data_IF_116260649825
#
_entry.id   IF_116260649825
#
_cell.length_a   1.000
_cell.length_b   1.000
_cell.length_c   1.000
_cell.angle_alpha   90.00
_cell.angle_beta   90.00
_cell.angle_gamma   90.00
#
_symmetry.space_group_name_H-M   'P 1'
#
loop_
_entity.id
_entity.type
_entity.pdbx_description
1 polymer ?
#
# COMPACT_ATOMS: atom_id res chain seq x y z
N UNK A 1 0.73 -8.75 -25.18
CA UNK A 1 -0.77 -9.52 -24.92
C UNK A 1 -2.30 -8.91 -25.22
N UNK A 2 -3.07 -10.14 -25.22
CA UNK A 2 -4.28 -9.26 -25.28
C UNK A 2 -4.66 -8.43 -23.83
N UNK A 3 -5.45 -8.10 -24.03
CA UNK A 3 -5.54 -6.95 -22.16
C UNK A 3 -6.60 -8.27 -21.81
N UNK A 4 -6.13 -8.06 -19.97
CA UNK A 4 -6.61 -9.11 -19.68
C UNK A 4 -8.00 -8.78 -19.07
N UNK A 5 -9.32 -9.56 -19.51
CA UNK A 5 -10.50 -9.02 -18.82
C UNK A 5 -10.27 -8.72 -17.41
N UNK A 6 -10.67 -7.23 -17.31
CA UNK A 6 -10.60 -6.45 -15.97
C UNK A 6 -11.90 -6.65 -14.96
N UNK A 7 -12.07 -6.79 -14.07
CA UNK A 7 -13.12 -7.03 -12.95
C UNK A 7 -14.11 -5.48 -12.98
N UNK A 8 -15.04 -6.39 -13.47
CA UNK A 8 -16.26 -5.20 -13.37
C UNK A 8 -16.65 -4.33 -12.28
N UNK A 9 -16.51 -3.08 -12.16
CA UNK A 9 -16.73 -2.17 -10.81
C UNK A 9 -18.28 -2.00 -10.53
N UNK A 10 -18.53 -2.57 -9.39
CA UNK A 10 -19.57 -2.92 -8.64
C UNK A 10 -19.83 -1.46 -7.66
N UNK A 11 -20.21 -0.09 -7.51
CA UNK A 11 -19.99 1.07 -6.43
C UNK A 11 -21.17 0.75 -5.75
N UNK A 12 -22.27 0.44 -6.17
CA UNK A 12 -23.52 -0.23 -5.32
C UNK A 12 -23.63 -0.90 -3.95
N UNK A 13 -22.79 -2.27 -5.09
CA UNK A 13 -22.49 -3.61 -4.31
C UNK A 13 -21.53 -3.49 -3.24
N UNK A 14 -20.21 -2.63 -3.62
CA UNK A 14 -19.62 -2.02 -2.81
C UNK A 14 -19.85 -1.22 -1.30
N UNK A 15 -20.84 -0.20 -1.89
CA UNK A 15 -20.99 0.11 -0.57
C UNK A 15 -21.96 -0.06 0.30
N UNK A 16 -22.55 -1.31 -0.50
CA UNK A 16 -23.55 -1.88 0.50
C UNK A 16 -22.74 -2.86 1.59
N UNK A 17 -21.57 -3.55 0.74
CA UNK A 17 -20.50 -4.28 1.78
C UNK A 17 -20.23 -3.17 2.73
N UNK A 18 -19.58 -2.43 2.29
CA UNK A 18 -18.60 -1.31 3.20
C UNK A 18 -19.65 -0.58 4.58
N UNK A 19 -20.79 -0.30 4.42
CA UNK A 19 -22.40 0.37 5.28
C UNK A 19 -22.06 -0.80 6.10
N UNK A 20 -22.09 -2.44 5.49
CA UNK A 20 -22.07 -3.20 6.36
C UNK A 20 -21.63 -3.85 7.41
N UNK A 21 -20.55 -3.81 6.62
CA UNK A 21 -19.06 -4.45 7.62
C UNK A 21 -18.08 -2.95 8.64
N UNK A 22 -18.70 -1.72 8.42
CA UNK A 22 -18.11 -0.59 8.75
C UNK A 22 -18.85 0.11 9.85
N UNK A 23 -20.11 0.14 8.96
CA UNK A 23 -21.33 1.23 9.65
C UNK A 23 -20.76 2.70 9.81
N UNK A 24 -20.74 3.31 11.21
CA UNK A 24 -19.62 4.25 11.56
C UNK A 24 -18.68 4.51 12.33
N UNK A 25 -17.80 3.36 11.72
CA UNK A 25 -16.91 3.46 12.22
C UNK A 25 -15.28 4.22 11.54
N UNK A 26 -16.00 4.38 10.42
CA UNK A 26 -15.05 5.26 9.83
C UNK A 26 -14.89 6.90 10.49
N UNK A 27 -16.20 7.19 11.38
CA UNK A 27 -16.32 8.32 12.02
C UNK A 27 -15.08 8.49 13.25
N UNK A 28 -15.01 7.42 13.91
CA UNK A 28 -13.94 7.47 15.21
C UNK A 28 -13.22 8.11 14.93
N UNK A 29 -12.15 7.66 16.02
CA UNK A 29 -10.58 8.06 15.95
C UNK A 29 -9.84 6.88 15.47
N UNK A 30 -10.12 5.96 14.49
CA UNK A 30 -9.80 5.03 14.13
C UNK A 30 -8.83 4.02 15.15
N UNK A 31 -7.73 2.92 14.49
CA UNK A 31 -7.49 1.75 15.00
C UNK A 31 -7.97 0.91 15.76
N UNK A 32 -7.70 0.29 16.62
CA UNK A 32 -8.62 -0.41 17.71
C UNK A 32 -10.15 -0.53 17.91
N UNK A 33 -10.57 1.13 17.83
CA UNK A 33 -11.34 1.23 18.64
C UNK A 33 -12.61 1.17 17.52
N UNK A 34 -12.39 1.29 16.07
CA UNK A 34 -12.92 1.20 14.70
C UNK A 34 -13.19 -0.41 14.71
N UNK A 35 -12.24 -1.02 14.87
CA UNK A 35 -12.26 -2.79 14.90
C UNK A 35 -13.43 -3.37 16.02
N UNK A 36 -13.85 -2.90 16.99
CA UNK A 36 -15.03 -3.25 18.06
C UNK A 36 -16.40 -2.84 17.23
N UNK A 37 -16.38 -2.32 16.17
CA UNK A 37 -17.73 -1.49 15.55
C UNK A 37 -17.77 -2.29 14.69
N UNK A 38 -17.11 -3.20 13.71
CA UNK A 38 -17.49 -3.86 12.84
C UNK A 38 -18.60 -5.28 12.73
N UNK A 39 -18.99 -5.49 11.89
CA UNK A 39 -19.78 -6.47 11.50
C UNK A 39 -18.97 -7.72 11.44
N UNK A 40 -19.26 -8.68 12.55
CA UNK A 40 -18.61 -9.81 12.61
C UNK A 40 -19.30 -10.68 11.36
N UNK A 41 -19.95 -10.61 10.43
CA UNK A 41 -20.62 -11.90 9.47
C UNK A 41 -19.82 -11.18 8.28
N UNK A 42 -19.90 -9.76 8.11
CA UNK A 42 -19.16 -9.39 6.85
C UNK A 42 -18.08 -9.35 6.86
N UNK A 43 -17.44 -9.58 8.29
CA UNK A 43 -15.97 -9.28 8.59
C UNK A 43 -15.59 -10.83 7.98
N UNK A 44 -16.25 -12.03 8.80
CA UNK A 44 -15.89 -13.37 8.43
C UNK A 44 -16.20 -13.82 6.62
N UNK A 45 -17.28 -12.64 6.05
CA UNK A 45 -17.18 -12.79 4.60
C UNK A 45 -15.81 -12.23 3.97
N UNK A 46 -15.20 -11.17 4.44
CA UNK A 46 -14.08 -10.53 3.81
C UNK A 46 -13.04 -11.30 4.04
N UNK A 47 -12.64 -12.26 4.92
CA UNK A 47 -11.98 -13.28 5.40
C UNK A 47 -11.71 -14.19 4.95
N UNK A 48 -13.02 -15.16 4.27
CA UNK A 48 -13.24 -15.88 3.59
C UNK A 48 -12.91 -15.82 2.18
N UNK A 49 -13.24 -14.50 1.61
CA UNK A 49 -13.14 -13.96 0.56
C UNK A 49 -11.48 -13.67 0.66
N UNK A 50 -10.82 -12.92 1.00
CA UNK A 50 -9.28 -12.72 1.19
C UNK A 50 -8.37 -14.30 0.92
N UNK A 51 -8.77 -15.06 1.94
CA UNK A 51 -8.17 -15.92 2.50
C UNK A 51 -8.08 -17.06 1.64
N UNK A 52 -9.00 -17.26 -0.15
CA UNK A 52 -8.97 -18.41 -0.29
C UNK A 52 -8.50 -18.02 -1.82
N UNK A 53 -7.74 -17.10 -1.80
CA UNK A 53 -6.85 -16.94 -2.69
C UNK A 53 -5.18 -17.47 -1.93
N UNK A 54 -4.80 -17.54 -0.58
CA UNK A 54 -3.60 -17.93 0.00
C UNK A 54 -3.69 -19.19 0.46
N UNK A 55 -4.86 -19.67 1.35
CA UNK A 55 -5.14 -20.82 2.11
C UNK A 55 -5.19 -22.35 1.40
N UNK A 56 -3.98 -23.09 1.63
CA UNK A 56 -3.70 -24.41 1.15
C UNK A 56 -2.95 -24.18 -0.18
N UNK A 57 -2.06 -23.17 -0.32
CA UNK A 57 -1.58 -22.59 -1.53
C UNK A 57 0.49 -22.17 -0.96
N UNK A 58 1.03 -23.43 -1.06
CA UNK A 58 2.24 -23.60 -0.78
C UNK A 58 2.94 -22.54 -1.93
N UNK A 59 4.57 -21.54 -1.70
CA UNK A 59 5.20 -21.69 -2.85
C UNK A 59 5.38 -22.68 -3.41
N UNK A 60 5.64 -24.09 -3.19
CA UNK A 60 6.31 -25.33 -3.76
C UNK A 60 5.49 -25.60 -4.50
N UNK A 61 4.11 -25.27 -4.50
CA UNK A 61 2.83 -25.73 -5.16
C UNK A 61 2.43 -24.66 -6.08
N UNK A 62 3.37 -23.53 -6.07
CA UNK A 62 2.42 -22.23 -7.01
C UNK A 62 3.03 -22.23 -8.28
N UNK A 63 1.36 -22.44 -9.53
CA UNK A 63 2.01 -22.45 -10.66
C UNK A 63 1.39 -20.99 -11.64
N UNK A 64 1.72 -20.68 -12.94
CA UNK A 64 1.43 -19.46 -13.57
C UNK A 64 -0.55 -19.54 -13.32
N UNK A 65 -0.89 -20.48 -13.12
CA UNK A 65 -2.08 -20.19 -13.45
C UNK A 65 -3.04 -20.28 -12.22
N UNK A 66 -2.20 -20.29 -10.93
CA UNK A 66 -2.66 -19.71 -9.63
C UNK A 66 -2.38 -18.58 -9.35
N UNK A 67 -1.12 -18.26 -9.78
CA UNK A 67 -1.07 -16.64 -10.39
C UNK A 67 -1.97 -15.72 -10.77
N UNK A 68 -2.21 -16.05 -12.27
CA UNK A 68 -3.80 -15.55 -12.58
C UNK A 68 -4.71 -15.85 -12.20
N UNK A 69 -5.17 -16.81 -11.65
CA UNK A 69 -6.12 -16.76 -10.71
C UNK A 69 -6.18 -15.96 -9.65
N UNK A 70 -5.02 -15.02 -8.92
CA UNK A 70 -5.08 -14.66 -8.03
C UNK A 70 -5.23 -12.94 -8.78
N UNK A 71 -4.32 -13.20 -9.65
CA UNK A 71 -4.42 -11.27 -10.60
C UNK A 71 -6.01 -10.77 -11.70
N UNK A 72 -6.90 -11.99 -11.76
CA UNK A 72 -8.00 -11.80 -12.33
C UNK A 72 -8.97 -11.25 -11.17
N UNK A 73 -8.69 -11.40 -10.20
CA UNK A 73 -9.45 -10.98 -9.14
C UNK A 73 -9.01 -10.07 -8.07
N UNK A 74 -7.85 -9.29 -8.84
CA UNK A 74 -7.07 -8.22 -7.91
C UNK A 74 -7.80 -7.66 -7.11
N UNK A 75 -8.85 -6.54 -7.88
CA UNK A 75 -9.34 -5.61 -7.26
C UNK A 75 -10.30 -6.15 -6.14
N UNK A 76 -10.84 -7.18 -5.93
CA UNK A 76 -11.42 -7.55 -5.11
C UNK A 76 -10.67 -8.14 -4.00
N UNK A 77 -9.49 -9.20 -4.09
CA UNK A 77 -8.39 -9.27 -3.57
C UNK A 77 -8.03 -7.86 -2.59
N UNK A 78 -7.95 -7.10 -3.07
CA UNK A 78 -7.01 -5.55 -2.47
C UNK A 78 -7.77 -4.84 -1.57
N UNK A 79 -9.48 -4.98 -2.13
CA UNK A 79 -10.19 -4.77 -1.53
C UNK A 79 -10.60 -4.92 0.21
N UNK A 80 -10.99 -6.32 -0.23
CA UNK A 80 -10.99 -7.13 0.97
C UNK A 80 -10.02 -7.19 2.09
N UNK A 81 -8.46 -7.32 1.53
CA UNK A 81 -7.36 -7.09 2.43
C UNK A 81 -7.49 -5.80 2.80
N UNK A 82 -7.83 -4.65 2.59
CA UNK A 82 -8.24 -3.02 2.72
C UNK A 82 -9.31 -2.60 4.39
N UNK A 83 -9.81 -3.78 4.04
CA UNK A 83 -11.08 -4.11 4.92
C UNK A 83 -10.80 -4.38 6.03
N UNK A 84 -9.87 -5.75 6.18
CA UNK A 84 -9.61 -5.88 7.31
C UNK A 84 -8.18 -5.55 8.18
N UNK A 85 -7.61 -5.17 7.01
CA UNK A 85 -5.91 -4.38 7.65
C UNK A 85 -5.78 -2.96 8.00
N UNK A 86 -6.53 -1.70 7.08
CA UNK A 86 -7.12 -0.78 7.58
C UNK A 86 -6.96 -0.30 9.14
N UNK A 87 -7.27 -0.69 10.02
CA UNK A 87 -7.35 -0.47 11.20
C UNK A 87 -6.29 -0.85 12.02
N UNK A 88 -5.68 -2.18 11.64
CA UNK A 88 -4.16 -2.32 11.98
C UNK A 88 -3.37 -1.70 11.70
N UNK A 89 -3.29 -1.21 10.12
CA UNK A 89 -2.25 -0.36 10.32
C UNK A 89 -2.01 1.04 10.79
N UNK A 90 -3.72 1.75 10.71
CA UNK A 90 -3.90 2.96 11.18
C UNK A 90 -3.11 2.92 13.01
N UNK A 91 -3.38 1.80 13.99
CA UNK A 91 -3.02 1.70 14.98
C UNK A 91 -1.59 1.25 14.89
N UNK A 92 -0.75 0.74 13.89
CA UNK A 92 0.40 0.44 14.06
C UNK A 92 1.31 1.11 13.14
N UNK A 93 0.99 1.69 12.27
CA UNK A 93 1.99 2.52 11.26
C UNK A 93 1.85 3.28 10.81
N UNK A 94 0.29 4.58 11.08
CA UNK A 94 -0.30 5.71 11.16
C UNK A 94 -0.71 5.97 10.42
N UNK A 95 -0.82 7.11 9.58
CA UNK A 95 -1.80 7.22 8.43
C UNK A 95 -1.33 7.34 6.92
N UNK A 96 -0.08 7.28 7.23
CA UNK A 96 0.62 7.11 5.55
C UNK A 96 1.46 5.54 5.98
N UNK A 97 0.81 4.92 4.76
CA UNK A 97 1.05 3.30 4.81
C UNK A 97 1.83 3.01 3.62
N UNK A 98 3.32 3.74 3.91
CA UNK A 98 4.28 3.26 3.18
C UNK A 98 5.96 2.96 3.78
N UNK A 99 6.71 2.63 3.44
CA UNK A 99 7.66 2.54 3.60
C UNK A 99 9.08 4.07 3.67
N UNK A 100 10.10 3.90 4.15
CA UNK A 100 10.82 5.01 3.70
C UNK A 100 12.41 4.56 4.56
N UNK A 101 13.46 5.19 4.15
CA UNK A 101 14.38 4.99 4.32
C UNK A 101 14.46 6.44 5.94
N UNK A 102 15.19 5.63 6.55
CA UNK A 102 15.52 6.41 8.06
C UNK A 102 17.09 7.29 8.20
N UNK A 103 17.10 8.22 8.90
CA UNK A 103 18.49 8.66 9.41
C UNK A 103 18.29 8.18 11.01
N UNK A 104 19.84 8.39 11.35
CA UNK A 104 19.82 8.60 12.99
C UNK A 104 19.37 9.67 13.78
N UNK A 105 18.37 8.84 14.83
CA UNK A 105 17.65 9.89 15.89
C UNK A 105 16.52 10.73 14.90
N UNK A 106 16.08 10.37 13.95
CA UNK A 106 15.14 11.41 12.80
C UNK A 106 13.66 10.32 13.13
N UNK A 107 12.31 11.15 14.32
CA UNK A 107 10.92 10.16 14.08
C UNK A 107 10.67 9.77 13.31
N UNK A 108 10.14 8.55 13.59
CA UNK A 108 9.08 7.56 12.45
C UNK A 108 8.25 8.59 10.98
N UNK A 109 7.58 9.62 12.05
CA UNK A 109 6.56 10.34 11.20
C UNK A 109 7.47 11.29 10.36
N UNK A 110 8.54 12.09 11.07
CA UNK A 110 9.41 13.04 9.92
C UNK A 110 9.71 11.88 8.84
N UNK A 111 10.83 11.17 9.13
CA UNK A 111 11.16 10.10 7.92
C UNK A 111 10.02 9.78 6.62
N UNK A 112 8.75 9.42 7.15
CA UNK A 112 7.96 9.32 6.35
C UNK A 112 7.80 10.51 5.49
N UNK A 113 7.72 11.73 6.19
CA UNK A 113 7.45 12.99 5.55
C UNK A 113 8.41 13.80 5.08
N UNK A 114 9.64 13.39 4.96
CA UNK A 114 10.83 13.68 4.09
C UNK A 114 10.29 12.67 2.62
N UNK A 115 10.23 11.59 2.94
CA UNK A 115 10.07 10.81 1.98
C UNK A 115 9.14 11.19 0.68
N UNK A 116 7.77 11.46 1.84
CA UNK A 116 6.65 12.23 0.33
C UNK A 116 7.47 13.07 0.10
N UNK A 117 8.32 14.14 0.70
CA UNK A 117 8.67 15.52 0.06
C UNK A 117 9.78 15.02 -1.09
N UNK A 118 10.89 14.36 -0.72
CA UNK A 118 11.85 13.72 -1.76
C UNK A 118 10.72 13.91 -3.04
N UNK A 119 9.99 12.68 -2.85
CA UNK A 119 9.15 12.74 -4.40
C UNK A 119 8.51 13.95 -4.98
N UNK A 120 7.82 14.57 -3.91
CA UNK A 120 7.44 16.02 -4.37
C UNK A 120 8.44 17.20 -5.21
N UNK A 121 9.88 17.03 -4.82
CA UNK A 121 10.95 17.30 -5.35
C UNK A 121 11.20 17.10 -6.61
N UNK A 122 11.54 15.85 -6.27
CA UNK A 122 12.19 14.97 -7.76
C UNK A 122 11.19 15.24 -8.92
N UNK A 123 9.72 15.15 -8.71
CA UNK A 123 8.56 15.75 -9.46
C UNK A 123 8.31 17.04 -9.84
N UNK A 124 9.23 17.82 -9.19
CA UNK A 124 9.50 20.00 -9.22
C UNK A 124 7.79 20.06 -9.33
N UNK A 125 6.88 19.37 -8.17
CA UNK A 125 5.37 19.68 -7.57
C UNK A 125 5.34 21.63 -6.95
N UNK A 126 4.70 22.11 -7.63
CA UNK A 126 4.76 23.49 -7.37
C UNK A 126 3.11 23.86 -7.13
N UNK A 127 3.34 25.05 -6.72
CA UNK A 127 1.75 25.31 -6.03
C UNK A 127 0.84 25.77 -6.64
N UNK A 128 -0.73 24.90 -6.67
CA UNK A 128 -1.86 25.24 -7.25
C UNK A 128 -1.81 24.23 -8.48
N UNK A 129 -0.64 23.11 -8.90
CA UNK A 129 -0.99 22.30 -9.31
C UNK A 129 -1.56 21.09 -9.24
N UNK A 130 -2.86 20.85 -10.66
CA UNK A 130 -3.91 19.61 -9.98
C UNK A 130 -3.14 18.60 -10.23
N UNK A 131 -3.07 17.82 -9.17
CA UNK A 131 -2.53 16.47 -9.14
C UNK A 131 -3.14 15.15 -8.68
N UNK A 132 -3.15 14.42 -9.29
CA UNK A 132 -3.57 12.94 -8.94
C UNK A 132 -2.81 12.19 -8.14
N UNK A 133 -3.01 11.68 -7.08
CA UNK A 133 -3.04 10.77 -5.92
C UNK A 133 -3.51 9.22 -6.51
N UNK A 134 -2.78 8.25 -6.81
CA UNK A 134 -3.22 6.65 -7.56
C UNK A 134 -2.90 6.04 -6.19
N UNK A 135 -4.30 5.93 -5.47
CA UNK A 135 -3.86 4.09 -4.40
C UNK A 135 -4.02 5.24 -3.17
N UNK A 136 -4.19 6.47 -2.78
CA UNK A 136 -4.33 7.28 -1.68
C UNK A 136 -4.50 6.51 -0.38
N UNK A 137 -5.02 5.55 0.03
CA UNK A 137 -4.95 4.97 0.91
C UNK A 137 -6.03 6.07 1.67
N UNK A 138 -6.00 5.74 3.21
CA UNK A 138 -6.67 7.19 4.26
C UNK A 138 -6.02 8.96 4.19
N UNK A 139 -5.61 9.05 2.80
CA UNK A 139 -4.75 10.24 2.83
C UNK A 139 -3.57 10.45 3.36
N UNK A 140 -3.12 10.15 3.99
CA UNK A 140 -1.62 10.29 4.55
C UNK A 140 -0.86 11.37 3.85
N UNK A 141 -0.30 10.74 2.92
CA UNK A 141 0.85 11.39 1.88
C UNK A 141 0.01 12.35 1.38
N UNK A 142 -1.22 12.78 0.83
CA UNK A 142 -1.91 13.27 0.27
C UNK A 142 -1.95 14.49 0.67
N UNK A 143 -2.24 14.84 2.27
CA UNK A 143 -2.27 15.51 3.32
C UNK A 143 -1.17 16.04 3.30
N UNK A 144 0.36 15.51 3.11
CA UNK A 144 1.49 16.14 3.78
C UNK A 144 2.16 16.63 2.47
N UNK A 145 1.82 15.79 0.87
CA UNK A 145 2.22 16.97 -0.17
C UNK A 145 1.03 18.40 -0.28
N UNK A 146 0.06 18.26 -0.05
CA UNK A 146 -0.88 19.60 -0.02
C UNK A 146 0.16 20.34 1.05
N UNK A 147 -0.10 20.41 2.22
CA UNK A 147 0.92 21.40 2.93
C UNK A 147 2.23 21.86 2.59
N UNK A 148 3.36 20.90 2.21
CA UNK A 148 4.64 20.96 1.88
C UNK A 148 4.57 21.62 0.46
N UNK A 149 3.89 21.40 -0.46
CA UNK A 149 3.99 22.01 -1.80
C UNK A 149 2.92 22.83 -2.60
N UNK A 150 1.91 23.01 -1.82
CA UNK A 150 0.21 23.88 -1.61
C UNK A 150 -0.61 23.45 -3.65
N UNK A 151 -0.25 21.98 -3.71
CA UNK A 151 -0.91 21.83 -4.85
C UNK A 151 -2.43 21.13 -4.30
N UNK A 152 -3.04 20.84 -5.50
CA UNK A 152 -4.25 20.64 -5.56
C UNK A 152 -4.74 19.32 -5.36
N UNK A 153 -4.66 18.27 -4.93
CA UNK A 153 -4.97 16.24 -4.93
C UNK A 153 -6.04 16.41 -5.03
N UNK A 154 -6.16 15.34 -6.03
CA UNK A 154 -7.38 14.33 -6.04
C UNK A 154 -7.16 12.84 -5.96
N UNK A 155 -7.14 12.46 -4.80
CA UNK A 155 -6.97 11.15 -4.56
C UNK A 155 -8.33 9.75 -4.91
N UNK A 156 -7.50 9.25 -5.47
CA UNK A 156 -8.20 7.93 -6.32
C UNK A 156 -7.94 6.42 -5.32
N UNK A 157 -8.67 5.98 -5.10
CA UNK A 157 -8.56 4.57 -4.44
C UNK A 157 -10.05 3.40 -4.77
N UNK A 158 -9.50 2.32 -4.30
CA UNK A 158 -10.80 1.62 -4.76
C UNK A 158 -11.34 1.02 -3.56
N UNK A 159 -11.23 1.71 -2.15
CA UNK A 159 -11.99 0.99 -1.07
C UNK A 159 -12.84 2.47 0.03
N UNK A 160 -14.17 2.56 -0.47
CA UNK A 160 -15.09 3.11 0.52
C UNK A 160 -14.50 3.52 1.66
N UNK A 161 -14.23 2.50 2.67
CA UNK A 161 -14.23 2.58 4.09
C UNK A 161 -12.91 4.06 4.05
N UNK A 162 -11.61 3.49 2.99
CA UNK A 162 -10.46 4.26 3.80
C UNK A 162 -10.63 5.89 2.91
N UNK A 163 -11.47 5.97 1.60
CA UNK A 163 -11.98 7.15 0.79
C UNK A 163 -12.77 8.12 2.67
N UNK A 164 -13.83 7.37 2.83
CA UNK A 164 -14.58 7.66 4.29
C UNK A 164 -13.62 8.66 5.27
N UNK A 165 -12.84 7.51 5.38
CA UNK A 165 -11.58 8.09 6.75
C UNK A 165 -10.20 9.33 6.27
N UNK A 166 -10.27 8.99 4.96
CA UNK A 166 -9.72 10.23 4.33
C UNK A 166 -10.07 11.31 3.92
N UNK A 167 -11.62 12.18 3.67
CA UNK A 167 -12.39 12.83 3.93
C UNK A 167 -12.78 12.96 5.38
N UNK A 168 -12.73 12.37 6.22
CA UNK A 168 -12.96 13.35 7.26
C UNK A 168 -11.59 13.89 7.93
N UNK A 169 -10.12 12.97 8.05
CA UNK A 169 -8.97 13.51 8.18
C UNK A 169 -8.80 15.20 7.55
N UNK A 170 -9.16 15.18 6.04
CA UNK A 170 -8.47 16.38 5.30
C UNK A 170 -9.41 17.34 6.15
N UNK A 171 -11.18 16.82 5.95
CA UNK A 171 -11.93 18.03 6.58
C UNK A 171 -11.34 18.46 8.42
N UNK A 172 -11.01 17.42 9.21
CA UNK A 172 -10.59 18.45 10.62
C UNK A 172 -8.81 18.81 10.55
N UNK A 173 -8.03 18.48 9.32
CA UNK A 173 -7.47 19.60 9.31
C UNK A 173 -7.29 20.92 8.29
N UNK A 174 -8.98 21.33 7.95
CA UNK A 174 -8.90 22.13 7.45
C UNK A 174 -8.26 22.43 5.74
N UNK A 175 -8.29 20.95 5.17
CA UNK A 175 -7.32 20.74 3.90
C UNK A 175 -8.69 20.45 2.52
N UNK A 176 -9.88 20.62 2.95
CA UNK A 176 -11.15 20.40 2.19
C UNK A 176 -11.35 20.99 0.71
N UNK A 177 -10.39 22.10 0.80
CA UNK A 177 -10.29 23.15 -0.34
C UNK A 177 -9.27 22.82 -1.19
N UNK A 178 -8.28 21.80 -0.91
CA UNK A 178 -7.13 21.48 -2.00
C UNK A 178 -7.15 20.17 -2.16
N UNK A 179 -7.94 18.94 -1.11
CA UNK A 179 -7.93 18.20 -0.57
C UNK A 179 -9.28 17.07 -1.09
N UNK A 180 -9.15 16.07 -2.13
CA UNK A 180 -10.81 15.50 -2.40
C UNK A 180 -10.35 14.00 -2.98
N UNK A 181 -11.29 13.23 -2.83
CA UNK A 181 -11.20 12.04 -2.90
C UNK A 181 -12.46 11.18 -3.84
N UNK A 182 -11.92 10.05 -4.81
CA UNK A 182 -12.40 9.71 -5.42
C UNK A 182 -12.89 8.33 -5.18
N UNK A 183 -13.95 7.49 -5.68
CA UNK A 183 -13.84 5.82 -5.55
C UNK A 183 -13.70 5.58 -7.21
N UNK A 184 -12.48 5.35 -7.24
CA UNK A 184 -12.52 4.00 -8.51
C UNK A 184 -11.68 3.16 -8.34
N UNK A 185 -11.35 2.36 -9.84
CA UNK A 185 -10.34 1.43 -10.10
C UNK A 185 -9.43 2.37 -10.71
N UNK A 186 -7.70 2.03 -10.19
CA UNK A 186 -6.99 2.77 -11.15
C UNK A 186 -6.68 1.93 -12.16
N UNK A 187 -7.24 1.16 -13.02
CA UNK A 187 -7.06 0.41 -14.31
C UNK A 187 -7.92 0.74 -14.88
N UNK A 188 -8.92 1.36 -14.38
CA UNK A 188 -10.34 1.84 -15.45
C UNK A 188 -10.48 3.31 -14.68
N UNK A 189 -9.31 4.38 -14.95
CA UNK A 189 -9.93 5.87 -14.32
C UNK A 189 -10.95 6.44 -15.08
N UNK A 190 -11.96 7.11 -14.24
CA UNK A 190 -13.01 7.59 -14.97
C UNK A 190 -12.47 9.45 -14.79
N UNK A 191 -11.20 9.29 -15.49
CA UNK A 191 -11.23 10.94 -15.28
C UNK A 191 -10.62 11.43 -17.13
N UNK A 192 -10.96 12.68 -17.70
CA UNK A 192 -10.92 12.83 -18.22
C UNK A 192 -8.89 12.36 -19.27
N UNK A 193 -9.03 12.45 -20.33
CA UNK A 193 -7.60 12.58 -20.92
C UNK A 193 -6.75 13.49 -20.97
N UNK A 194 -5.90 14.35 -20.70
CA UNK A 194 -4.71 15.35 -20.24
C UNK A 194 -5.54 16.16 -18.75
N UNK A 195 -5.77 15.72 -17.80
CA UNK A 195 -6.83 16.34 -17.03
C UNK A 195 -5.75 16.54 -15.95
N UNK A 196 -4.49 16.17 -15.09
CA UNK A 196 -3.77 16.52 -14.00
C UNK A 196 -2.48 16.64 -14.92
N UNK A 197 -1.37 18.09 -14.26
CA UNK A 197 -0.69 18.56 -14.24
C UNK A 197 0.84 17.32 -14.02
N UNK A 198 0.42 16.68 -12.66
CA UNK A 198 1.61 15.68 -12.34
C UNK A 198 0.32 14.50 -11.62
N UNK A 199 1.18 13.19 -11.65
CA UNK A 199 0.24 12.19 -10.98
C UNK A 199 1.51 11.46 -10.33
N UNK A 200 1.21 11.05 -8.59
CA UNK A 200 2.03 9.99 -8.04
C UNK A 200 1.40 8.72 -7.41
N UNK A 201 1.99 7.90 -7.49
CA UNK A 201 1.50 6.46 -6.75
C UNK A 201 2.74 6.28 -5.56
N UNK A 202 2.16 5.92 -4.48
CA UNK A 202 3.32 5.77 -3.73
C UNK A 202 2.82 4.23 -2.98
N UNK A 203 3.35 3.14 -3.48
CA UNK A 203 3.30 1.23 -3.38
C UNK A 203 1.88 1.17 -3.20
N UNK A 204 1.46 1.83 -4.38
CA UNK A 204 -0.32 1.27 -4.66
C UNK A 204 -0.08 0.69 -5.87
N UNK A 205 0.49 0.56 -7.34
CA UNK A 205 0.16 0.30 -8.21
C UNK A 205 0.98 -1.22 -7.98
N UNK A 206 1.89 -1.88 -7.19
CA UNK A 206 1.63 -2.91 -7.39
C UNK A 206 0.92 -3.88 -7.00
N UNK A 207 -0.51 -3.79 -6.72
CA UNK A 207 -1.69 -4.10 -6.49
C UNK A 207 -2.62 -4.33 -7.68
N UNK A 208 -1.73 -3.56 -8.80
CA UNK A 208 -2.40 -3.67 -10.34
C UNK A 208 -2.19 -5.11 -11.08
N UNK A 209 -2.82 -5.63 -11.53
CA UNK A 209 -2.63 -7.15 -12.16
C UNK A 209 -1.60 -6.97 -13.24
N UNK A 210 -1.31 -5.61 -13.69
CA UNK A 210 -0.30 -5.57 -15.09
C UNK A 210 -0.17 -3.88 -14.93
N UNK A 211 1.72 -3.51 -14.16
CA UNK A 211 1.90 -2.11 -14.33
C UNK A 211 1.60 -1.64 -15.39
N UNK A 212 2.21 -1.94 -16.50
CA UNK A 212 2.21 -1.61 -18.12
C UNK A 212 0.99 -1.05 -18.67
N UNK A 213 -0.36 -1.61 -17.82
CA UNK A 213 -2.05 -1.16 -17.86
C UNK A 213 -2.00 -0.09 -17.00
N UNK A 214 -1.93 -0.02 -15.41
CA UNK A 214 -1.94 0.92 -14.94
C UNK A 214 -1.45 2.50 -15.25
N UNK A 215 0.03 1.95 -15.50
CA UNK A 215 0.66 3.28 -15.97
C UNK A 215 0.37 3.83 -17.32
N UNK A 216 -0.25 3.13 -17.89
CA UNK A 216 -1.10 3.43 -19.18
C UNK A 216 -2.26 4.28 -19.40
N UNK A 217 -2.98 3.93 -17.94
CA UNK A 217 -4.16 5.00 -17.93
C UNK A 217 -3.63 6.16 -16.95
N UNK A 218 -2.38 5.78 -16.38
CA UNK A 218 -1.76 7.03 -15.87
C UNK A 218 -1.57 8.31 -16.73
N UNK A 219 -0.56 7.82 -17.82
CA UNK A 219 -0.37 8.63 -18.74
C UNK A 219 -1.16 8.54 -19.82
N UNK A 220 -2.65 8.29 -20.08
CA UNK A 220 -3.71 9.14 -20.25
C UNK A 220 -4.19 9.82 -19.75
N UNK A 221 -4.43 10.22 -18.57
CA UNK A 221 -4.80 11.51 -17.13
C UNK A 221 -4.08 12.42 -17.23
N UNK A 222 -2.62 12.15 -17.71
CA UNK A 222 -1.99 13.14 -17.49
C UNK A 222 -1.68 13.87 -18.55
N UNK A 223 -1.49 15.44 -18.56
CA UNK A 223 -0.95 16.61 -19.43
C UNK A 223 -0.07 16.35 -20.28
N UNK A 224 0.37 16.66 -21.58
CA UNK A 224 1.39 16.41 -22.31
C UNK A 224 2.47 17.30 -21.71
N UNK A 225 3.56 17.14 -21.51
CA UNK A 225 4.55 17.39 -20.94
C UNK A 225 4.45 17.46 -19.04
N UNK A 226 3.52 16.43 -18.62
CA UNK A 226 3.24 16.60 -17.16
C UNK A 226 4.28 15.01 -16.60
N UNK A 227 4.05 15.21 -15.16
CA UNK A 227 5.22 14.39 -14.49
C UNK A 227 4.56 13.08 -14.14
N UNK A 228 4.98 11.48 -13.93
CA UNK A 228 4.58 10.78 -13.29
C UNK A 228 6.29 10.45 -12.05
N UNK A 229 5.34 10.12 -10.80
CA UNK A 229 6.48 9.61 -9.71
C UNK A 229 5.61 8.74 -9.06
N UNK A 230 6.63 7.43 -8.68
CA UNK A 230 6.57 5.85 -8.00
C UNK A 230 7.52 5.80 -7.64
N UNK A 231 6.81 4.99 -6.16
CA UNK A 231 7.85 4.75 -5.43
C UNK A 231 6.73 2.65 -5.63
N UNK A 232 7.62 2.18 -6.39
CA UNK A 232 7.51 0.85 -6.73
C UNK A 232 7.88 -0.17 -5.91
N UNK A 233 7.03 -1.55 -5.55
CA UNK A 233 7.59 -2.68 -4.84
C UNK A 233 7.60 -3.39 -5.90
N UNK A 234 9.19 -3.75 -6.38
CA UNK A 234 9.62 -4.70 -6.99
C UNK A 234 10.89 -5.62 -6.77
N UNK A 235 10.80 -6.60 -7.19
CA UNK A 235 11.37 -8.15 -7.02
C UNK A 235 13.04 -7.32 -7.70
N UNK A 236 14.63 -7.80 -7.32
CA UNK A 236 15.29 -7.26 -7.34
C UNK A 236 16.19 -8.54 -8.13
N UNK A 237 17.48 -8.19 -9.25
CA UNK A 237 18.64 -8.87 -9.49
C UNK A 237 18.90 -10.30 -9.25
N UNK A 238 18.66 -10.29 -7.40
CA UNK A 238 19.09 -10.96 -6.35
C UNK A 238 17.56 -12.41 -5.79
N UNK A 239 16.74 -11.77 -6.69
CA UNK A 239 15.34 -12.49 -6.77
C UNK A 239 15.61 -13.71 -7.48
N UNK A 240 14.93 -14.95 -7.51
CA UNK A 240 15.51 -16.19 -8.34
C UNK A 240 14.06 -16.93 -8.13
N UNK A 241 13.38 -16.98 -9.02
CA UNK A 241 11.59 -17.68 -8.86
C UNK A 241 12.20 -19.24 -8.58
N UNK A 242 13.28 -19.96 -9.02
CA UNK A 242 13.45 -21.37 -8.68
C UNK A 242 14.28 -21.27 -7.30
N UNK A 243 14.44 -20.81 -6.59
CA UNK A 243 14.79 -20.77 -5.35
C UNK A 243 13.62 -20.74 -4.56
N UNK A 244 13.07 -22.32 -3.78
CA UNK A 244 12.11 -21.87 -2.77
C UNK A 244 11.59 -21.01 -1.67
N UNK A 245 13.08 -20.99 -1.12
CA UNK A 245 12.48 -20.10 -0.34
C UNK A 245 12.58 -18.32 -0.97
N UNK A 246 12.99 -17.93 -1.66
CA UNK A 246 12.69 -16.45 -2.41
C UNK A 246 11.04 -16.84 -2.91
N UNK A 247 10.97 -17.81 -3.40
CA UNK A 247 9.22 -17.71 -3.75
C UNK A 247 8.29 -17.46 -2.52
N UNK A 248 8.86 -18.32 -0.89
CA UNK A 248 8.31 -18.29 -0.20
C UNK A 248 8.08 -16.83 0.51
N UNK A 249 9.08 -15.80 0.32
CA UNK A 249 9.40 -14.53 0.96
C UNK A 249 8.43 -13.78 0.02
N UNK A 250 8.39 -14.27 -1.09
CA UNK A 250 7.54 -13.12 -1.85
C UNK A 250 6.16 -13.53 -1.55
N UNK A 251 5.85 -14.67 -1.79
CA UNK A 251 4.53 -15.05 -1.22
C UNK A 251 4.25 -14.43 0.28
N UNK A 252 4.74 -15.03 1.08
CA UNK A 252 4.49 -14.03 2.44
C UNK A 252 4.11 -12.49 1.96
N UNK A 253 5.05 -12.19 1.79
CA UNK A 253 4.99 -10.58 1.37
C UNK A 253 3.56 -10.31 0.55
N UNK A 254 3.66 -10.61 -0.45
CA UNK A 254 1.89 -11.48 -1.51
C UNK A 254 0.54 -11.39 -0.52
N UNK A 255 0.88 -12.10 -0.18
CA UNK A 255 -0.41 -12.72 1.48
C UNK A 255 -0.23 -11.33 2.23
N UNK A 256 0.51 -10.81 2.75
CA UNK A 256 0.78 -10.33 3.58
C UNK A 256 0.24 -8.64 3.93
N UNK A 257 0.21 -8.07 2.57
CA UNK A 257 0.32 -6.78 2.18
C UNK A 257 -1.00 -6.53 0.84
N UNK A 258 -1.77 -7.96 0.53
CA UNK A 258 -2.59 -7.71 -0.21
C UNK A 258 -2.38 -7.89 -1.92
N UNK A 259 -1.50 -8.13 -2.35
CA UNK A 259 -0.62 -8.23 -3.66
C UNK A 259 -1.02 -9.09 -4.66
N UNK A 260 -1.62 -8.86 -5.92
CA UNK A 260 -1.83 -10.18 -6.64
C UNK A 260 -0.62 -10.92 -7.00
N UNK A 261 0.37 -9.89 -7.39
CA UNK A 261 1.61 -10.71 -7.95
C UNK A 261 2.55 -9.68 -8.03
N UNK A 262 4.01 -9.37 -7.14
CA UNK A 262 5.23 -8.63 -7.53
C UNK A 262 5.93 -9.08 -9.05
N UNK A 263 6.82 -8.02 -9.44
CA UNK A 263 7.20 -8.63 -11.16
C UNK A 263 8.61 -7.82 -10.44
N UNK A 264 9.68 -8.08 -11.37
CA UNK A 264 11.01 -7.90 -11.23
C UNK A 264 11.07 -6.04 -11.47
N UNK A 265 12.35 -5.74 -10.95
CA UNK A 265 12.66 -4.22 -11.58
C UNK A 265 12.92 -3.85 -12.92
N UNK A 266 13.43 -5.15 -13.50
CA UNK A 266 13.18 -4.96 -15.09
C UNK A 266 12.10 -4.67 -15.75
N UNK A 267 11.10 -5.59 -15.57
CA UNK A 267 9.59 -5.38 -16.13
C UNK A 267 9.03 -4.12 -15.76
N UNK A 268 9.23 -3.86 -14.29
CA UNK A 268 8.64 -2.84 -14.01
C UNK A 268 9.20 -1.19 -15.28
N UNK A 269 10.54 -1.21 -15.37
CA UNK A 269 10.91 -0.28 -16.06
C UNK A 269 10.70 -0.63 -17.37
N UNK A 270 10.31 -1.31 -17.88
CA UNK A 270 9.78 -2.13 -19.63
C UNK A 270 8.46 -1.58 -19.33
N UNK A 271 7.45 -1.87 -18.86
CA UNK A 271 6.06 -1.24 -18.72
C UNK A 271 6.02 0.29 -18.20
N UNK A 272 6.94 0.71 -17.46
CA UNK A 272 7.04 2.18 -17.43
C UNK A 272 7.45 2.96 -19.08
N UNK A 273 8.38 2.48 -19.70
CA UNK A 273 8.46 2.81 -20.94
C UNK A 273 7.27 2.22 -21.94
N UNK A 274 7.09 1.41 -21.67
CA UNK A 274 5.93 0.47 -23.00
C UNK A 274 4.71 1.56 -22.82
N UNK A 275 4.35 2.10 -21.39
CA UNK A 275 2.88 2.79 -21.32
C UNK A 275 3.55 4.46 -22.06
N UNK A 276 4.33 4.77 -22.61
CA UNK A 276 5.05 6.08 -22.69
C UNK A 276 5.69 6.93 -22.75
N UNK A 277 6.03 6.75 -21.08
CA UNK A 277 6.63 7.36 -20.43
C UNK A 277 8.27 7.84 -20.69
N UNK A 278 8.82 8.80 -20.57
CA UNK A 278 10.25 9.16 -21.08
C UNK A 278 10.66 8.98 -19.23
N UNK A 279 11.70 7.97 -19.09
CA UNK A 279 12.83 8.11 -17.93
C UNK A 279 13.36 9.06 -17.40
N UNK A 280 12.94 9.73 -16.52
CA UNK A 280 14.01 11.32 -16.29
C UNK A 280 14.60 10.50 -14.80
N UNK A 281 14.61 9.87 -14.51
CA UNK A 281 14.64 8.78 -12.94
C UNK A 281 14.95 7.79 -12.87
N UNK A 282 15.32 6.99 -12.62
CA UNK A 282 14.95 5.79 -11.56
C UNK A 282 16.34 5.24 -10.71
N UNK A 283 15.96 5.27 -9.59
CA UNK A 283 16.54 4.63 -8.49
C UNK A 283 16.30 3.35 -7.54
N UNK A 284 16.95 2.58 -6.70
CA UNK A 284 16.56 1.81 -6.21
C UNK A 284 16.77 2.18 -4.72
N UNK A 285 15.76 3.13 -3.94
CA UNK A 285 15.62 4.19 -2.37
C UNK A 285 16.36 2.94 -1.33
N UNK A 286 16.05 1.77 -1.64
CA UNK A 286 16.76 0.86 -0.19
C UNK A 286 17.81 0.21 -0.19
N UNK A 287 18.40 0.67 -1.39
CA UNK A 287 19.72 0.10 -1.33
C UNK A 287 20.91 1.28 -1.15
N UNK A 288 20.45 2.57 -1.39
CA UNK A 288 21.55 3.49 -0.30
C UNK A 288 21.67 3.10 0.60
N UNK A 289 23.18 3.57 0.69
CA UNK A 289 24.25 3.05 2.11
C UNK A 289 23.46 4.01 3.44
N UNK A 290 22.51 4.00 3.85
CA UNK A 290 22.23 3.89 4.76
C UNK A 290 22.65 3.61 6.35
N UNK A 291 23.13 3.87 7.29
CA UNK A 291 23.14 3.45 8.55
C UNK A 291 22.05 2.23 9.23
N UNK A 292 20.88 3.17 8.84
CA UNK A 292 19.60 2.40 9.23
C UNK A 292 18.94 1.41 8.11
N UNK A 293 18.33 0.20 8.15
CA UNK A 293 17.94 -0.70 7.11
C UNK A 293 16.57 0.44 6.99
N UNK A 294 15.73 0.18 6.43
CA UNK A 294 14.25 0.51 6.09
C UNK A 294 13.50 -0.44 6.59
N UNK A 295 13.92 -1.28 6.75
CA UNK A 295 12.84 -2.55 7.41
C UNK A 295 13.37 -2.65 9.01
N UNK A 296 13.87 -1.80 9.62
CA UNK A 296 14.36 -1.11 11.18
C UNK A 296 13.26 -1.80 11.77
N UNK A 297 11.86 -0.85 11.83
CA UNK A 297 11.01 -1.04 12.57
C UNK A 297 10.08 -2.23 12.51
N UNK A 298 10.26 -2.95 11.39
CA UNK A 298 9.67 -4.35 11.46
C UNK A 298 10.58 -5.53 12.23
N UNK A 299 11.72 -5.17 12.08
CA UNK A 299 12.83 -6.18 12.75
C UNK A 299 12.67 -6.99 13.85
N UNK A 300 11.97 -5.98 14.95
CA UNK A 300 12.34 -6.40 16.36
C UNK A 300 13.80 -6.45 16.90
N UNK A 301 15.01 -6.05 16.31
CA UNK A 301 16.10 -5.95 16.30
C UNK A 301 16.46 -4.11 17.64
N UNK A 302 17.40 -4.38 18.44
CA UNK A 302 17.69 -3.40 19.30
C UNK A 302 18.81 -2.90 18.63
N UNK A 303 19.72 -3.06 18.06
CA UNK A 303 20.71 -2.57 16.92
C UNK A 303 20.85 -1.80 16.79
N UNK A 304 19.45 -0.93 15.90
CA UNK A 304 19.26 0.29 15.02
C UNK A 304 18.47 1.21 16.46
N UNK A 305 18.61 0.81 17.16
CA UNK A 305 17.52 2.09 18.24
C UNK A 305 18.14 3.31 18.54
N UNK A 306 17.44 4.41 17.68
CA UNK A 306 17.62 5.65 17.25
C UNK A 306 17.03 6.65 18.34
N UNK A 307 16.02 6.27 19.08
CA UNK A 307 15.63 7.06 20.25
C UNK A 307 15.03 6.58 21.37
N UNK A 308 14.96 6.75 22.32
CA UNK A 308 13.91 5.89 23.44
C UNK A 308 12.63 5.83 23.48
N UNK A 309 11.66 6.56 22.42
CA UNK A 309 10.83 6.58 21.88
C UNK A 309 10.64 5.09 20.94
N UNK A 310 11.75 4.92 20.35
CA UNK A 310 11.84 3.48 19.73
C UNK A 310 11.46 2.09 20.18
N UNK A 311 11.80 2.30 21.70
CA UNK A 311 11.43 0.79 22.81
C UNK A 311 10.24 0.84 22.13
N UNK A 312 9.14 1.29 22.46
CA UNK A 312 7.93 0.59 22.52
C UNK A 312 7.53 0.40 21.10
N UNK A 313 7.50 0.75 19.84
CA UNK A 313 8.19 0.38 18.42
C UNK A 313 8.78 -1.07 18.41
N UNK A 314 10.31 -0.98 18.75
CA UNK A 314 10.67 -2.50 18.53
C UNK A 314 10.47 -3.80 19.32
N UNK A 315 9.88 -2.97 21.06
CA UNK A 315 9.16 -4.07 21.99
C UNK A 315 8.15 -4.85 21.68
N UNK A 316 7.19 -4.42 20.28
CA UNK A 316 6.52 -4.61 19.84
C UNK A 316 6.12 -5.71 18.60
N UNK A 317 7.58 -5.42 17.66
CA UNK A 317 8.13 -6.17 17.12
C UNK A 317 8.97 -7.62 17.29
N UNK A 318 9.12 -7.73 18.22
CA UNK A 318 9.89 -9.02 18.95
C UNK A 318 9.27 -9.82 18.95
N UNK A 319 9.67 -11.34 19.10
CA UNK A 319 8.94 -12.34 19.02
C UNK A 319 7.80 -12.40 20.23
N UNK A 320 8.35 -12.12 21.47
CA UNK A 320 7.64 -11.60 22.45
C UNK A 320 6.50 -10.88 22.43
N UNK A 321 6.49 -9.56 22.11
CA UNK A 321 5.88 -8.70 22.11
C UNK A 321 4.71 -9.18 20.60
N UNK A 322 5.40 -9.76 19.67
CA UNK A 322 4.34 -10.01 19.22
C UNK A 322 3.28 -11.16 19.72
N UNK A 323 4.01 -11.99 20.19
CA UNK A 323 3.33 -13.12 21.02
C UNK A 323 2.09 -12.88 22.25
N UNK A 324 2.83 -11.50 22.88
CA UNK A 324 1.68 -10.83 23.52
C UNK A 324 0.48 -10.72 22.45
N UNK A 325 0.34 -9.36 21.37
CA UNK A 325 -0.20 -9.16 20.68
C UNK A 325 -1.21 -10.06 20.33
N UNK A 326 -0.28 -11.01 19.81
CA UNK A 326 -1.30 -12.19 19.20
C UNK A 326 -2.32 -12.88 20.04
N UNK A 327 -2.21 -13.02 21.33
CA UNK A 327 -2.75 -13.91 22.77
C UNK A 327 -3.93 -12.64 22.63
N UNK A 328 -3.32 -11.14 22.74
CA UNK A 328 -4.12 -10.64 23.14
C UNK A 328 -5.58 -10.25 21.61
N UNK A 329 -5.18 -10.19 21.12
CA UNK A 329 -6.37 -10.27 19.97
C UNK A 329 -6.95 -11.47 19.63
N UNK A 330 -6.52 -12.89 19.56
CA UNK A 330 -7.03 -14.07 19.72
C UNK A 330 -8.25 -14.25 20.95
N UNK A 331 -7.88 -13.68 22.55
CA UNK A 331 -8.91 -13.86 23.32
C UNK A 331 -9.58 -12.32 23.31
N UNK A 332 -9.39 -11.38 22.22
CA UNK A 332 -10.68 -10.41 22.25
C UNK A 332 -11.49 -11.19 21.47
N UNK A 333 -11.22 -12.06 20.12
CA UNK A 333 -11.69 -12.40 19.43
C UNK A 333 -12.66 -13.77 20.17
N UNK A 334 -12.25 -14.35 20.76
CA UNK A 334 -12.97 -15.42 21.43
C UNK A 334 -13.79 -14.39 22.75
N UNK A 335 -13.89 -13.55 23.34
CA UNK A 335 -14.62 -12.90 23.88
C UNK A 335 -15.69 -12.62 23.49
N UNK A 336 -15.76 -11.88 21.78
CA UNK A 336 -16.22 -11.55 20.81
C UNK A 336 -16.72 -10.06 20.92
N UNK A 337 -15.40 -9.25 21.56
CA UNK A 337 -15.33 -7.59 21.43
C UNK A 337 -14.45 -7.57 20.35
N UNK A 338 -13.58 -8.23 19.38
CA UNK A 338 -13.18 -8.42 18.06
C UNK A 338 -13.72 -9.22 17.43
N UNK A 339 -14.32 -8.80 16.35
CA UNK A 339 -15.05 -9.66 15.07
C UNK A 339 -13.80 -11.01 14.64
N UNK A 340 -14.83 -12.53 14.01
CA UNK A 340 -14.11 -13.35 13.85
C UNK A 340 -13.25 -12.85 12.99
N UNK A 341 -12.00 -13.78 12.79
CA UNK A 341 -10.33 -13.59 11.59
C UNK A 341 -9.97 -12.71 11.85
N UNK A 342 -10.05 -12.06 12.85
CA UNK A 342 -9.16 -11.02 13.33
C UNK A 342 -7.57 -11.20 13.66
N UNK A 343 -7.89 -12.77 14.25
CA UNK A 343 -6.60 -13.48 14.71
C UNK A 343 -5.82 -13.41 12.95
N UNK A 344 -6.38 -14.42 12.15
CA UNK A 344 -6.21 -14.57 11.50
C UNK A 344 -6.03 -13.78 10.23
N UNK A 345 -6.24 -12.44 10.48
CA UNK A 345 -5.39 -11.45 9.68
C UNK A 345 -4.25 -10.96 10.50
N UNK A 346 -4.01 -10.80 11.61
CA UNK A 346 -3.13 -10.20 12.67
C UNK A 346 -1.66 -11.45 12.65
N UNK A 347 -1.76 -12.63 12.18
CA UNK A 347 -1.06 -13.63 11.89
C UNK A 347 -0.30 -13.71 10.46
N UNK A 348 -1.41 -12.78 9.50
CA UNK A 348 -0.82 -12.84 8.10
C UNK A 348 -0.10 -11.67 8.28
N UNK A 349 -0.25 -10.56 9.01
CA UNK A 349 0.60 -9.58 8.86
C UNK A 349 1.45 -9.43 9.43
N UNK A 350 1.73 -10.50 10.34
CA UNK A 350 3.11 -10.32 11.13
C UNK A 350 3.79 -11.52 10.38
N UNK A 351 3.45 -12.30 9.91
CA UNK A 351 4.35 -12.96 8.72
C UNK A 351 4.65 -11.65 7.58
N UNK A 352 3.91 -11.03 7.02
CA UNK A 352 4.04 -9.79 6.21
C UNK A 352 5.74 -9.45 6.58
N UNK A 353 5.49 -8.50 8.06
CA UNK A 353 6.57 -8.22 8.42
C UNK A 353 7.83 -8.97 8.70
N UNK A 354 7.64 -10.30 9.13
CA UNK A 354 8.69 -11.18 8.56
C UNK A 354 9.42 -11.52 7.56
N UNK A 355 8.61 -11.80 5.96
CA UNK A 355 9.36 -11.81 4.99
C UNK A 355 9.41 -10.41 4.77
N UNK A 356 9.14 -9.47 4.88
CA UNK A 356 9.65 -7.87 4.40
C UNK A 356 10.98 -7.73 4.98
N UNK A 357 11.35 -8.28 6.55
CA UNK A 357 12.83 -8.04 6.53
C UNK A 357 13.56 -9.38 5.92
N UNK A 358 12.97 -10.41 5.85
CA UNK A 358 13.89 -11.14 5.18
C UNK A 358 14.35 -10.90 3.08
N UNK A 359 13.71 -10.41 3.02
CA UNK A 359 13.31 -9.71 2.07
C UNK A 359 14.35 -8.70 1.77
N UNK A 360 14.42 -7.58 2.63
CA UNK A 360 15.06 -6.72 3.03
C UNK A 360 16.79 -7.16 3.24
N UNK A 361 16.83 -7.92 4.22
CA UNK A 361 18.16 -8.62 4.59
C UNK A 361 18.82 -9.33 3.52
N UNK A 362 18.27 -9.96 2.42
CA UNK A 362 18.08 -10.67 1.42
C UNK A 362 18.29 -9.91 0.19
N UNK A 363 18.07 -8.51 -0.36
CA UNK A 363 18.36 -7.93 -1.00
C UNK A 363 16.97 -8.18 -2.11
N UNK A 364 16.22 -9.61 -1.86
CA UNK A 364 14.94 -9.67 -2.58
C UNK A 364 14.18 -8.82 -3.54
N UNK A 365 14.05 -7.63 -3.00
CA UNK A 365 12.78 -6.73 -3.11
C UNK A 365 13.33 -5.82 -2.59
N UNK A 366 12.42 -4.44 -3.19
CA UNK A 366 12.61 -3.41 -2.67
C UNK A 366 11.33 -2.22 -2.78
N UNK A 367 10.54 -1.94 -2.09
CA UNK A 367 9.54 -1.36 -1.49
C UNK A 367 9.18 0.67 -2.20
N UNK A 368 10.88 0.41 -2.65
CA UNK A 368 10.69 2.12 -2.66
C UNK A 368 11.71 2.19 -4.11
N UNK A 369 11.64 1.41 -4.85
CA UNK A 369 12.10 1.54 -6.57
C UNK A 369 11.30 3.14 -6.68
N UNK A 370 12.60 3.63 -6.95
CA UNK A 370 11.90 5.56 -7.86
C UNK A 370 12.17 5.15 -8.65
N UNK A 371 10.84 5.81 -9.61
CA UNK A 371 10.72 6.08 -11.22
C UNK A 371 9.96 7.14 -10.78
N UNK A 372 10.52 8.36 -12.15
CA UNK A 372 10.14 9.56 -12.01
C UNK A 372 10.39 9.83 -13.72
N UNK A 373 9.15 10.22 -14.43
CA UNK A 373 8.81 10.02 -15.95
C UNK A 373 8.30 11.26 -16.20
N UNK A 374 8.47 11.60 -17.85
CA UNK A 374 7.42 12.65 -18.18
C UNK A 374 6.33 12.13 -19.38
N UNK A 375 5.31 12.68 -19.41
CA UNK A 375 4.69 12.40 -20.82
C UNK A 375 5.05 13.20 -21.68
N UNK A 376 5.57 12.96 -22.88
CA UNK A 376 6.06 14.14 -24.61
C UNK A 376 4.95 15.34 -24.67
N UNK A 377 5.25 16.36 -24.95
CA UNK A 377 4.71 16.97 -25.27
C UNK A 377 3.74 17.36 -26.46
#
# INVERSE_FOLDING_TARGET
>A
MAPAKLEEENHQRDAEFNRAMHGKSAESRGGLAAMRSKDSKAQKAAVDEYFKHWDNKSAEEETEEIREARRAEYATLTRHYYNLATDFYEYGWGSSFHFCRFNRGEPFLQAIARHEHYLALQMGLKENMKVLDVGCGVGGPAREMVKFSGVNVVGLNNNDYQIQRATNYAAREGLSDKLSFKKGDFMQMSFPDNTFDAVYAIEATVHAPSLEGVYSQIFRVLKPGGVFGVYEWLMTDEYDNNNPEHRKIRLGIEQGDGISNMVTVSEGLAAFKAAGFELIHAEDLAERPDEIPWYYPLAGSWKHLTSPWDVLTIARMTWWGRGIAHRFVGAMEKIGLFPKGSQKTADSLALAGDCLVAGGEKKLFTPMYLMVGRKPE
#
